data_IF_251458740659
#
_entry.id   IF_251458740659
#
_cell.length_a   1.000
_cell.length_b   1.000
_cell.length_c   1.000
_cell.angle_alpha   90.00
_cell.angle_beta   90.00
_cell.angle_gamma   90.00
#
_symmetry.space_group_name_H-M   'P 1'
#
loop_
_entity.id
_entity.type
_entity.pdbx_description
1 polymer ?
#
# COMPACT_ATOMS: atom_id res chain seq x y z
N UNK A 1 7.80 41.11 5.70
CA UNK A 1 6.73 40.61 5.64
C UNK A 1 6.73 40.17 7.30
N UNK A 2 5.92 40.19 7.93
CA UNK A 2 5.70 40.22 9.44
C UNK A 2 5.55 38.59 9.43
N UNK A 3 6.92 37.72 9.41
CA UNK A 3 6.79 36.16 9.55
C UNK A 3 6.42 35.61 10.82
N UNK A 4 5.13 35.95 11.21
CA UNK A 4 4.56 35.34 12.51
C UNK A 4 4.89 33.54 12.47
N UNK A 5 5.70 33.53 13.07
CA UNK A 5 6.25 32.13 13.17
C UNK A 5 5.63 31.15 14.30
N UNK A 6 4.17 31.60 14.73
CA UNK A 6 3.22 30.56 15.60
C UNK A 6 2.94 29.95 14.29
N UNK A 7 3.36 29.03 13.38
CA UNK A 7 2.96 28.43 12.49
C UNK A 7 1.97 27.32 12.75
N UNK A 8 0.63 26.95 12.83
CA UNK A 8 -0.09 26.14 12.95
C UNK A 8 0.26 24.70 12.86
N UNK A 9 -0.45 23.57 13.34
CA UNK A 9 0.20 22.51 12.54
C UNK A 9 -0.27 22.49 11.29
N UNK A 10 -0.12 21.79 10.12
CA UNK A 10 0.04 21.63 8.99
C UNK A 10 -1.73 20.56 8.78
N UNK A 11 -2.65 20.93 8.21
CA UNK A 11 -3.86 19.96 7.76
C UNK A 11 -3.59 19.32 6.90
N UNK A 12 -2.70 19.29 5.73
CA UNK A 12 -2.75 18.56 4.27
C UNK A 12 -1.36 18.69 3.98
N UNK A 13 -0.81 17.57 3.04
CA UNK A 13 0.73 17.79 2.79
C UNK A 13 0.64 18.51 1.82
N UNK A 14 0.24 19.55 0.80
CA UNK A 14 0.26 20.92 0.29
C UNK A 14 0.42 21.52 1.80
N UNK A 15 -0.11 21.79 2.86
CA UNK A 15 -0.45 23.03 3.71
C UNK A 15 0.99 22.82 4.19
N UNK A 16 1.56 21.33 4.57
CA UNK A 16 3.28 21.08 5.46
C UNK A 16 4.12 21.97 3.59
N UNK A 17 4.40 21.48 2.23
CA UNK A 17 4.94 22.36 1.87
C UNK A 17 4.90 23.44 1.63
N UNK A 18 3.62 24.47 1.72
CA UNK A 18 3.44 25.52 1.64
C UNK A 18 4.76 26.16 3.12
N UNK A 19 3.82 25.67 4.16
CA UNK A 19 4.79 26.27 5.40
C UNK A 19 6.27 26.00 5.24
N UNK A 20 6.73 24.97 4.65
CA UNK A 20 8.31 24.66 4.65
C UNK A 20 9.32 25.61 3.70
N UNK A 21 8.52 25.96 2.52
CA UNK A 21 8.98 26.90 1.59
C UNK A 21 9.05 28.46 2.46
N UNK A 22 8.20 28.39 3.49
CA UNK A 22 7.81 29.53 3.70
C UNK A 22 9.03 29.86 5.01
N UNK A 23 9.59 28.93 5.81
CA UNK A 23 10.28 28.56 6.41
C UNK A 23 11.56 28.67 5.96
N UNK A 24 11.67 28.28 4.98
CA UNK A 24 12.65 28.31 3.89
C UNK A 24 13.57 29.79 3.51
N UNK A 25 12.39 30.04 2.94
CA UNK A 25 12.65 31.58 2.58
C UNK A 25 12.77 32.80 3.61
N UNK A 26 12.24 32.59 5.26
CA UNK A 26 12.32 32.88 6.53
C UNK A 26 14.28 32.68 6.76
N UNK A 27 14.92 31.30 6.28
CA UNK A 27 15.75 30.76 6.60
C UNK A 27 17.29 31.90 5.62
N UNK A 28 16.80 32.15 4.90
CA UNK A 28 17.28 33.14 3.77
C UNK A 28 17.10 34.48 3.91
N UNK A 29 16.31 34.79 4.42
CA UNK A 29 16.24 36.52 4.68
C UNK A 29 17.27 36.73 6.45
N UNK A 30 17.47 35.77 7.04
CA UNK A 30 18.30 35.68 8.32
C UNK A 30 19.41 35.90 7.66
N UNK A 31 20.01 34.91 7.14
CA UNK A 31 21.07 34.71 6.31
C UNK A 31 21.62 36.39 5.85
N UNK A 32 20.65 36.94 4.86
CA UNK A 32 21.02 38.56 4.16
C UNK A 32 20.92 39.51 5.67
N UNK A 33 20.48 39.45 6.62
CA UNK A 33 19.98 40.00 7.93
C UNK A 33 20.99 39.95 9.07
N UNK A 34 22.01 38.57 8.66
CA UNK A 34 23.25 38.65 9.42
C UNK A 34 24.59 39.39 9.04
N UNK A 35 24.32 39.95 7.79
CA UNK A 35 25.31 41.10 7.05
C UNK A 35 25.19 42.32 7.88
N UNK A 36 23.62 43.01 8.20
CA UNK A 36 23.73 43.91 8.92
C UNK A 36 24.37 44.07 10.30
N UNK A 37 24.56 42.65 10.95
CA UNK A 37 24.59 42.70 12.01
C UNK A 37 25.95 42.29 12.36
N UNK A 38 26.92 42.18 10.95
CA UNK A 38 28.27 42.25 11.06
C UNK A 38 28.46 43.47 10.78
N UNK A 39 28.23 44.24 10.00
CA UNK A 39 28.02 45.87 9.91
C UNK A 39 27.80 46.25 11.19
N UNK A 40 27.27 46.09 11.90
CA UNK A 40 27.29 47.01 13.33
C UNK A 40 28.30 46.50 13.51
N UNK A 41 28.39 45.49 14.16
CA UNK A 41 29.95 44.89 14.88
C UNK A 41 30.91 45.95 14.20
N UNK A 42 31.42 45.76 13.09
CA UNK A 42 32.60 46.69 12.71
C UNK A 42 32.51 47.94 13.01
N UNK A 43 31.64 48.59 13.14
CA UNK A 43 31.17 49.88 13.78
C UNK A 43 31.15 50.00 14.68
N UNK A 44 30.52 49.30 15.95
CA UNK A 44 31.33 49.30 17.26
C UNK A 44 32.64 48.99 17.63
N UNK A 45 33.65 48.42 16.68
CA UNK A 45 35.01 48.11 16.88
C UNK A 45 35.83 49.74 17.05
N UNK A 46 34.56 50.51 16.14
CA UNK A 46 35.45 51.87 16.02
C UNK A 46 35.42 52.91 17.13
N UNK A 47 34.27 52.32 17.81
CA UNK A 47 34.11 52.91 19.05
C UNK A 47 34.85 52.50 20.60
N UNK A 48 35.08 53.97 21.21
CA UNK A 48 36.04 53.85 22.69
C UNK A 48 34.97 52.46 23.52
N UNK A 49 35.67 52.15 24.45
CA UNK A 49 35.35 50.61 25.31
C UNK A 49 35.05 51.53 26.29
N UNK A 50 34.41 52.72 26.87
CA UNK A 50 33.51 52.97 27.62
C UNK A 50 32.29 52.97 27.23
N UNK A 51 31.95 52.73 25.66
CA UNK A 51 29.90 52.62 25.54
C UNK A 51 29.89 51.20 25.78
N UNK A 52 28.11 51.12 26.45
CA UNK A 52 27.46 50.15 26.20
C UNK A 52 27.05 49.10 24.80
N UNK A 53 27.73 50.08 23.53
CA UNK A 53 27.22 49.33 22.56
C UNK A 53 28.06 48.37 22.14
N UNK A 54 29.16 47.60 22.95
CA UNK A 54 29.28 46.39 22.85
C UNK A 54 28.73 45.38 23.52
N UNK A 55 28.25 45.62 24.85
CA UNK A 55 27.44 45.06 25.15
C UNK A 55 25.83 44.61 24.23
N UNK A 56 25.46 46.16 23.52
CA UNK A 56 23.96 45.68 22.75
C UNK A 56 24.45 45.16 21.58
N UNK A 57 25.38 45.05 20.87
CA UNK A 57 25.47 44.35 19.96
C UNK A 57 25.61 42.78 19.95
N UNK A 58 26.18 42.39 20.92
CA UNK A 58 26.50 40.96 21.25
C UNK A 58 25.19 40.36 22.03
N UNK A 59 24.36 41.24 22.85
CA UNK A 59 23.09 40.64 22.75
C UNK A 59 21.54 40.42 21.41
N UNK A 60 22.34 41.55 20.42
CA UNK A 60 21.62 41.54 19.25
C UNK A 60 22.02 40.37 18.95
N UNK A 61 23.27 39.78 18.49
CA UNK A 61 23.70 38.94 17.98
C UNK A 61 23.53 37.33 18.21
N UNK A 62 23.28 36.87 20.02
CA UNK A 62 22.57 36.38 20.78
C UNK A 62 21.45 35.86 20.32
N UNK A 63 20.47 37.02 20.41
CA UNK A 63 18.88 36.75 19.82
C UNK A 63 18.92 36.35 18.68
N UNK A 64 20.21 36.64 17.42
CA UNK A 64 19.57 36.92 16.04
C UNK A 64 20.42 35.05 15.84
N UNK A 65 21.03 34.64 16.89
CA UNK A 65 21.61 32.91 16.96
C UNK A 65 20.74 32.06 17.05
N UNK A 66 19.58 32.55 18.14
CA UNK A 66 18.59 32.01 18.76
C UNK A 66 17.44 31.72 17.57
N UNK A 67 17.15 33.37 17.25
CA UNK A 67 15.58 32.91 15.66
C UNK A 67 16.54 31.93 14.71
N UNK A 68 17.47 32.33 13.99
CA UNK A 68 18.72 31.14 13.30
C UNK A 68 18.19 29.86 13.90
N UNK A 69 18.61 29.33 14.78
CA UNK A 69 18.76 28.21 15.43
C UNK A 69 17.22 27.28 15.52
N UNK A 70 16.41 28.28 16.24
CA UNK A 70 14.99 27.88 16.11
C UNK A 70 14.10 27.75 14.45
N UNK A 71 14.88 28.69 13.77
CA UNK A 71 14.20 28.77 12.29
C UNK A 71 14.56 27.37 11.74
N UNK A 72 15.92 26.99 11.72
CA UNK A 72 16.74 26.22 11.17
C UNK A 72 16.35 24.81 11.82
N UNK A 73 16.04 25.12 12.96
CA UNK A 73 15.10 23.35 13.73
C UNK A 73 13.87 22.97 13.30
N UNK A 74 13.30 24.61 12.94
CA UNK A 74 11.88 24.13 12.18
C UNK A 74 11.74 23.51 10.95
N UNK A 75 12.73 23.88 10.19
CA UNK A 75 12.63 23.86 8.29
C UNK A 75 13.37 22.31 8.11
N UNK A 76 14.01 21.98 9.20
CA UNK A 76 14.44 20.13 9.51
C UNK A 76 13.30 19.57 9.85
N UNK A 77 12.13 19.75 10.70
CA UNK A 77 11.76 18.83 11.41
C UNK A 77 10.48 19.34 10.09
N UNK A 78 10.14 20.14 9.71
CA UNK A 78 8.90 20.34 8.72
C UNK A 78 9.41 19.33 7.33
N UNK A 79 10.90 19.27 7.06
CA UNK A 79 11.12 18.96 5.95
C UNK A 79 11.50 17.05 6.16
N UNK A 80 11.73 16.82 7.39
CA UNK A 80 11.52 15.30 7.71
C UNK A 80 10.02 15.29 7.37
N UNK A 81 9.06 16.45 7.78
CA UNK A 81 7.81 15.48 7.78
C UNK A 81 7.11 15.13 6.48
N UNK A 82 7.50 16.25 5.86
CA UNK A 82 7.15 16.50 4.00
C UNK A 82 7.91 14.88 3.47
N UNK A 83 8.53 14.91 4.17
CA UNK A 83 9.62 13.54 2.91
C UNK A 83 8.79 12.31 3.29
N UNK A 84 8.44 12.42 4.97
CA UNK A 84 7.29 10.66 5.48
C UNK A 84 6.32 10.67 5.04
N UNK A 85 5.59 12.27 4.58
CA UNK A 85 4.25 11.67 3.77
C UNK A 85 4.37 11.80 2.95
N UNK A 86 5.39 12.35 2.11
CA UNK A 86 5.58 11.64 0.29
C UNK A 86 5.69 10.60 0.10
N UNK A 87 6.51 10.26 0.90
CA UNK A 87 6.66 8.73 0.97
C UNK A 87 5.66 7.95 1.12
N UNK A 88 4.76 8.23 2.07
CA UNK A 88 3.35 7.22 2.49
C UNK A 88 2.27 7.33 1.46
N UNK A 89 2.31 8.85 0.82
CA UNK A 89 1.68 9.21 -0.40
C UNK A 89 1.52 8.25 -1.66
N UNK A 90 2.67 8.10 -1.92
CA UNK A 90 3.66 7.42 -3.10
C UNK A 90 3.03 5.75 -2.74
N UNK A 91 3.51 5.56 -2.08
CA UNK A 91 2.91 4.11 -0.93
C UNK A 91 1.82 3.64 -1.19
N UNK A 92 1.01 4.67 -0.90
CA UNK A 92 -0.70 4.93 -0.26
C UNK A 92 -1.01 4.47 -2.00
N UNK A 93 -0.79 5.79 -2.90
CA UNK A 93 -0.87 5.53 -4.00
C UNK A 93 -0.92 4.20 -5.09
N UNK A 94 0.27 3.66 -5.12
CA UNK A 94 0.96 2.39 -5.69
C UNK A 94 -0.30 1.40 -5.47
N UNK A 95 -0.98 1.57 -4.09
CA UNK A 95 -1.58 0.73 -3.22
C UNK A 95 -3.23 0.63 -3.78
N UNK A 96 -3.44 2.02 -3.92
CA UNK A 96 -4.85 2.37 -4.71
C UNK A 96 -5.13 1.82 -6.16
N UNK A 97 -3.83 1.83 -6.79
CA UNK A 97 -4.14 1.78 -8.63
C UNK A 97 -3.26 -0.02 -8.46
N UNK A 98 -3.21 -0.59 -7.67
CA UNK A 98 -2.61 -2.10 -7.65
C UNK A 98 -4.35 -2.34 -7.72
N UNK A 99 -5.15 -1.83 -6.27
CA UNK A 99 -6.34 -2.12 -5.88
C UNK A 99 -7.70 -1.86 -6.46
N UNK A 100 -7.29 -0.83 -7.43
CA UNK A 100 -8.21 -0.90 -9.19
C UNK A 100 -7.60 -1.72 -10.30
N UNK A 101 -7.36 -2.61 -10.27
CA UNK A 101 -6.88 -3.30 -11.46
C UNK A 101 -8.72 -3.77 -11.53
N UNK A 102 -8.53 -4.02 -13.38
CA UNK A 102 -9.99 -4.33 -13.56
C UNK A 102 -10.17 -6.17 -12.97
N UNK A 103 -9.40 -6.60 -13.45
CA UNK A 103 -9.07 -8.31 -12.47
C UNK A 103 -9.95 -8.33 -11.53
N UNK A 104 -9.66 -7.32 -10.51
CA UNK A 104 -10.39 -7.29 -9.27
C UNK A 104 -11.82 -7.04 -9.37
N UNK A 105 -12.17 -6.30 -10.09
CA UNK A 105 -13.52 -5.91 -10.30
C UNK A 105 -14.44 -6.93 -11.02
N UNK A 106 -13.80 -7.95 -11.93
CA UNK A 106 -14.37 -8.82 -12.79
C UNK A 106 -14.22 -10.15 -11.38
N UNK A 107 -13.20 -10.04 -10.85
CA UNK A 107 -13.46 -10.84 -9.34
C UNK A 107 -14.22 -10.75 -8.33
N UNK A 108 -14.67 -9.89 -7.76
CA UNK A 108 -16.29 -9.16 -7.01
C UNK A 108 -17.50 -9.43 -7.62
N UNK A 109 -17.16 -9.08 -8.61
CA UNK A 109 -18.57 -9.09 -9.78
C UNK A 109 -18.97 -10.33 -10.68
N UNK A 110 -17.83 -11.51 -10.13
CA UNK A 110 -18.14 -12.48 -11.16
C UNK A 110 -19.02 -13.36 -11.04
N UNK A 111 -20.60 -13.61 -11.41
CA UNK A 111 -21.78 -14.87 -11.10
C UNK A 111 -21.14 -15.94 -11.94
N UNK A 112 -20.28 -16.11 -13.09
CA UNK A 112 -19.79 -17.39 -13.63
C UNK A 112 -19.38 -18.60 -12.62
N UNK A 113 -20.67 -19.34 -12.67
CA UNK A 113 -20.25 -20.67 -11.96
C UNK A 113 -19.13 -21.07 -12.57
N UNK A 114 -18.46 -22.19 -12.02
CA UNK A 114 -17.21 -22.93 -12.39
C UNK A 114 -17.61 -23.97 -12.94
N UNK A 115 -19.17 -24.71 -12.82
CA UNK A 115 -19.19 -25.62 -13.51
C UNK A 115 -19.69 -26.18 -15.04
N UNK A 116 -18.90 -24.26 -15.30
CA UNK A 116 -19.60 -24.14 -16.77
C UNK A 116 -18.02 -24.40 -17.34
N UNK A 117 -16.94 -23.81 -16.38
CA UNK A 117 -15.83 -24.08 -17.37
C UNK A 117 -15.28 -25.14 -17.60
N UNK A 118 -14.35 -25.34 -18.18
CA UNK A 118 -13.23 -26.77 -18.63
C UNK A 118 -12.38 -26.65 -17.93
N UNK A 119 -11.78 -27.92 -17.66
CA UNK A 119 -10.94 -27.88 -16.64
C UNK A 119 -9.51 -27.17 -16.47
N UNK A 120 -9.03 -27.21 -17.80
CA UNK A 120 -8.29 -26.04 -18.09
C UNK A 120 -8.45 -24.90 -17.57
N UNK A 121 -9.46 -24.51 -18.26
CA UNK A 121 -10.25 -23.00 -17.55
C UNK A 121 -9.96 -22.67 -15.83
N UNK A 122 -10.77 -23.79 -15.46
CA UNK A 122 -10.60 -23.50 -13.84
C UNK A 122 -9.12 -23.60 -13.44
N UNK A 123 -7.95 -24.47 -13.62
CA UNK A 123 -6.55 -24.60 -13.31
C UNK A 123 -6.16 -23.44 -13.69
N UNK A 124 -6.40 -22.35 -15.17
CA UNK A 124 -5.92 -21.54 -15.03
C UNK A 124 -6.21 -19.96 -14.25
N UNK A 125 -7.52 -20.43 -13.67
CA UNK A 125 -7.91 -19.39 -12.91
C UNK A 125 -7.39 -19.44 -11.43
N UNK A 126 -6.98 -20.93 -11.03
CA UNK A 126 -6.50 -20.95 -10.12
C UNK A 126 -4.96 -20.56 -9.84
N UNK A 127 -4.05 -20.47 -10.58
CA UNK A 127 -2.88 -20.28 -10.93
C UNK A 127 -2.95 -18.58 -11.34
N UNK A 128 -4.13 -18.16 -12.04
CA UNK A 128 -4.10 -16.35 -11.47
C UNK A 128 -4.50 -15.74 -10.32
N UNK A 129 -5.14 -16.25 -9.30
CA UNK A 129 -6.00 -16.11 -7.78
C UNK A 129 -4.28 -16.62 -7.31
N UNK A 130 -3.82 -17.37 -7.51
CA UNK A 130 -2.60 -18.00 -6.93
C UNK A 130 -1.36 -16.51 -6.64
N UNK A 131 -1.13 -16.13 -7.64
CA UNK A 131 -0.55 -15.04 -8.14
C UNK A 131 -0.94 -13.88 -7.67
N UNK A 132 -2.13 -13.65 -7.35
CA UNK A 132 -2.98 -12.23 -6.94
C UNK A 132 -2.50 -12.45 -5.54
N UNK A 133 -3.03 -13.27 -5.17
CA UNK A 133 -2.90 -13.49 -3.57
C UNK A 133 -1.40 -13.50 -3.02
N UNK A 134 -0.23 -13.92 -3.77
CA UNK A 134 1.04 -13.65 -3.73
C UNK A 134 1.10 -12.00 -3.38
N UNK A 135 1.01 -11.57 -4.41
CA UNK A 135 0.85 -10.22 -4.84
C UNK A 135 0.45 -9.13 -3.45
N UNK A 136 -0.97 -9.71 -3.07
CA UNK A 136 -1.75 -9.52 -2.00
C UNK A 136 -1.28 -9.52 -0.58
N UNK A 137 -0.42 -10.34 -0.63
CA UNK A 137 0.50 -10.38 0.87
C UNK A 137 1.73 -9.77 0.97
N UNK A 138 2.29 -8.89 -0.17
CA UNK A 138 2.81 -8.42 0.02
C UNK A 138 2.42 -6.91 0.22
N UNK A 139 1.16 -6.37 -0.81
CA UNK A 139 0.62 -5.38 -0.53
C UNK A 139 0.16 -5.21 1.33
N UNK A 140 0.03 -6.57 1.91
CA UNK A 140 -0.27 -6.32 3.02
C UNK A 140 0.87 -6.02 4.35
N UNK A 141 1.59 -6.32 4.18
CA UNK A 141 2.60 -5.95 4.52
C UNK A 141 3.21 -4.53 4.70
N UNK A 142 2.98 -3.80 3.26
CA UNK A 142 3.65 -2.41 3.03
C UNK A 142 2.10 -1.76 3.92
N UNK A 143 1.03 -2.59 4.09
CA UNK A 143 0.13 -1.72 4.71
C UNK A 143 0.58 -1.97 6.11
N UNK A 144 0.92 -2.43 6.87
CA UNK A 144 1.96 -2.53 7.95
C UNK A 144 2.76 -0.59 8.29
N UNK A 145 3.41 -0.87 7.20
CA UNK A 145 4.42 0.04 7.19
C UNK A 145 3.76 1.83 7.10
N UNK A 146 2.96 1.51 6.41
CA UNK A 146 1.86 2.84 5.95
C UNK A 146 1.40 2.98 6.95
N UNK A 147 0.59 2.16 7.67
CA UNK A 147 0.03 2.68 9.23
C UNK A 147 0.64 2.88 9.75
N UNK A 148 2.03 2.20 10.14
CA UNK A 148 2.84 3.38 11.44
C UNK A 148 3.30 4.12 10.78
N UNK A 149 3.79 4.52 9.54
CA UNK A 149 4.12 6.14 8.68
C UNK A 149 2.72 7.18 9.17
N UNK A 150 1.49 6.31 8.78
CA UNK A 150 0.46 7.50 9.04
C UNK A 150 0.33 7.78 10.50
N UNK A 151 0.51 7.13 11.71
CA UNK A 151 0.64 7.46 12.94
C UNK A 151 1.36 8.15 13.33
N UNK A 152 3.26 8.50 12.91
CA UNK A 152 3.97 9.19 13.17
C UNK A 152 3.36 10.34 12.45
N UNK A 153 3.31 10.50 11.10
CA UNK A 153 2.57 11.76 10.76
C UNK A 153 1.65 12.77 11.47
N UNK A 154 0.61 11.72 11.71
CA UNK A 154 -0.69 12.01 12.58
C UNK A 154 -0.32 12.90 13.61
N UNK A 155 0.83 12.44 14.30
CA UNK A 155 1.30 13.15 15.85
C UNK A 155 1.28 15.01 15.57
N UNK A 156 2.32 14.91 14.35
CA UNK A 156 2.36 16.15 13.77
C UNK A 156 1.75 17.41 13.02
N UNK A 157 0.66 16.64 12.53
CA UNK A 157 -0.36 17.29 11.92
C UNK A 157 -1.41 18.10 12.65
N UNK A 158 -2.52 18.64 12.05
CA UNK A 158 -3.93 19.12 12.63
C UNK A 158 -4.91 17.79 12.88
N UNK A 159 -5.42 17.96 13.54
CA UNK A 159 -6.60 16.52 13.99
C UNK A 159 -7.36 16.51 12.53
N UNK A 160 -7.74 17.20 11.70
CA UNK A 160 -8.67 16.97 10.42
C UNK A 160 -7.50 16.40 9.78
N UNK A 161 -6.54 16.91 9.33
CA UNK A 161 -5.89 16.20 8.94
C UNK A 161 -5.25 14.29 9.06
N UNK A 162 -4.75 14.66 9.83
CA UNK A 162 -4.90 13.06 11.11
C UNK A 162 -6.08 12.23 10.96
N UNK A 163 -7.33 12.53 10.99
CA UNK A 163 -8.41 12.29 10.54
C UNK A 163 -8.76 11.39 8.80
N UNK A 164 -8.67 12.73 8.31
CA UNK A 164 -8.42 12.52 6.94
C UNK A 164 -7.47 11.12 6.50
N UNK A 165 -5.66 10.65 6.92
CA UNK A 165 -5.48 9.90 6.99
C UNK A 165 -5.75 8.61 7.41
N UNK A 166 -6.21 8.91 8.54
CA UNK A 166 -6.66 7.29 9.14
C UNK A 166 -7.78 6.87 8.32
N UNK A 167 -8.84 7.73 7.87
CA UNK A 167 -10.08 7.50 7.40
C UNK A 167 -9.16 5.94 5.74
N UNK A 168 -8.53 6.94 5.24
CA UNK A 168 -7.86 6.60 3.78
C UNK A 168 -7.11 4.99 4.05
N UNK A 169 -6.40 5.21 5.49
CA UNK A 169 -6.21 4.52 5.88
C UNK A 169 -7.02 2.98 5.90
N UNK A 170 -7.60 2.95 6.82
CA UNK A 170 -8.74 2.46 7.42
C UNK A 170 -9.26 1.67 5.80
N UNK A 171 -9.91 2.53 4.28
CA UNK A 171 -10.72 2.41 3.44
C UNK A 171 -9.67 1.20 2.60
N UNK A 172 -8.17 1.20 2.45
CA UNK A 172 -7.08 0.71 2.08
C UNK A 172 -7.53 -0.73 2.94
N UNK A 173 -7.65 -0.80 3.93
CA UNK A 173 -7.38 -1.79 4.64
C UNK A 173 -8.67 -2.65 4.46
N UNK A 174 -9.83 -2.06 4.71
CA UNK A 174 -11.20 -2.54 4.07
C UNK A 174 -11.03 -3.27 2.45
N UNK A 175 -10.87 -2.59 1.64
CA UNK A 175 -10.39 -2.78 0.44
C UNK A 175 -9.46 -3.77 0.50
N UNK A 176 -8.48 -4.04 0.69
CA UNK A 176 -7.69 -5.72 0.94
C UNK A 176 -8.13 -7.01 1.26
N UNK A 177 -8.59 -6.11 2.62
CA UNK A 177 -9.79 -7.35 3.29
C UNK A 177 -11.11 -8.27 2.66
N UNK A 178 -11.53 -7.17 1.88
CA UNK A 178 -12.56 -7.63 0.56
C UNK A 178 -12.07 -8.18 -0.36
N UNK A 179 -11.01 -8.00 -1.44
CA UNK A 179 -10.45 -8.65 -2.00
C UNK A 179 -9.29 -9.81 -1.82
N UNK A 180 -8.93 -10.05 -0.28
CA UNK A 180 -8.61 -11.29 0.34
C UNK A 180 -9.27 -12.79 0.49
N UNK A 181 -10.42 -12.00 1.15
CA UNK A 181 -11.99 -12.96 0.86
C UNK A 181 -12.68 -13.36 -0.09
N UNK A 182 -12.58 -12.56 -1.49
CA UNK A 182 -13.10 -12.56 -2.75
C UNK A 182 -11.93 -13.75 -3.28
N UNK A 183 -11.05 -13.92 -3.51
CA UNK A 183 -9.78 -14.68 -3.57
C UNK A 183 -9.45 -16.06 -3.04
N UNK A 184 -10.09 -16.22 -1.98
CA UNK A 184 -10.40 -17.59 -0.97
C UNK A 184 -11.42 -18.08 -1.40
N UNK A 185 -12.81 -17.01 -1.47
CA UNK A 185 -13.66 -17.95 -1.59
C UNK A 185 -14.11 -18.70 -3.16
N UNK A 186 -13.44 -17.72 -4.06
CA UNK A 186 -13.34 -18.01 -5.86
C UNK A 186 -12.38 -19.61 -6.02
N UNK A 187 -11.16 -19.24 -5.51
CA UNK A 187 -9.98 -20.45 -5.01
C UNK A 187 -11.06 -21.63 -4.85
N UNK A 188 -11.37 -21.61 -3.62
CA UNK A 188 -12.12 -22.85 -2.82
C UNK A 188 -13.37 -23.10 -3.90
N UNK A 189 -14.36 -22.93 -4.55
CA UNK A 189 -15.09 -22.51 -5.81
C UNK A 189 -14.41 -23.92 -6.25
N UNK A 190 -13.62 -22.96 -7.36
CA UNK A 190 -12.76 -23.84 -8.44
C UNK A 190 -12.03 -24.96 -7.95
N UNK A 191 -11.70 -24.91 -7.14
CA UNK A 191 -11.02 -26.63 -6.00
C UNK A 191 -11.91 -27.29 -6.50
N UNK A 192 -13.16 -27.10 -5.49
CA UNK A 192 -14.02 -27.83 -5.31
C UNK A 192 -14.61 -28.63 -6.94
N UNK A 193 -14.98 -27.87 -7.56
CA UNK A 193 -15.30 -28.28 -8.81
C UNK A 193 -14.13 -29.01 -9.53
N UNK A 194 -13.08 -28.77 -9.62
CA UNK A 194 -11.83 -29.74 -10.14
C UNK A 194 -11.87 -30.93 -9.72
N UNK A 195 -12.23 -30.95 -8.24
CA UNK A 195 -12.18 -32.09 -7.30
C UNK A 195 -12.96 -33.13 -7.90
N UNK A 196 -14.53 -32.60 -7.75
CA UNK A 196 -15.42 -33.41 -8.10
C UNK A 196 -15.33 -33.55 -9.43
N UNK A 197 -15.00 -33.05 -10.77
CA UNK A 197 -14.27 -33.63 -11.71
C UNK A 197 -13.38 -34.70 -11.97
N UNK A 198 -12.53 -34.56 -11.19
CA UNK A 198 -11.47 -35.32 -11.30
C UNK A 198 -12.10 -37.09 -10.47
N UNK A 199 -12.95 -36.77 -9.26
CA UNK A 199 -13.78 -38.07 -8.83
C UNK A 199 -14.96 -38.80 -9.91
N UNK A 200 -15.20 -38.14 -10.30
CA UNK A 200 -16.14 -38.39 -11.78
C UNK A 200 -16.34 -39.15 -12.77
N UNK A 201 -14.30 -38.46 -13.28
CA UNK A 201 -13.75 -39.15 -14.34
C UNK A 201 -13.31 -40.70 -13.96
N UNK A 202 -12.38 -40.65 -12.39
CA UNK A 202 -11.98 -41.49 -11.58
C UNK A 202 -12.98 -43.41 -11.70
N UNK A 203 -14.15 -42.30 -11.29
CA UNK A 203 -15.46 -43.27 -10.99
C UNK A 203 -15.90 -44.08 -12.78
N UNK A 204 -15.97 -43.40 -13.35
CA UNK A 204 -16.16 -42.99 -15.06
C UNK A 204 -15.13 -44.35 -15.44
N UNK A 205 -14.04 -44.01 -15.46
CA UNK A 205 -12.22 -44.85 -15.96
C UNK A 205 -12.97 -45.79 -14.93
N UNK A 206 -13.21 -46.39 -13.72
CA UNK A 206 -13.54 -47.61 -12.82
C UNK A 206 -14.39 -48.69 -13.63
N UNK A 207 -15.59 -47.72 -13.97
CA UNK A 207 -16.64 -48.11 -14.49
C UNK A 207 -16.83 -48.92 -15.68
N UNK A 208 -16.32 -48.71 -16.68
CA UNK A 208 -15.96 -48.75 -18.02
C UNK A 208 -14.72 -49.64 -18.00
N UNK A 209 -13.71 -49.88 -17.00
CA UNK A 209 -12.99 -50.94 -17.24
C UNK A 209 -13.77 -52.49 -16.70
N UNK A 210 -14.39 -52.03 -15.64
CA UNK A 210 -15.48 -52.73 -15.41
C UNK A 210 -16.18 -53.50 -16.54
N UNK A 211 -17.15 -52.69 -16.79
CA UNK A 211 -17.78 -53.03 -18.48
C UNK A 211 -17.28 -53.52 -19.25
N UNK A 212 -15.96 -53.52 -19.46
CA UNK A 212 -14.95 -53.88 -20.83
C UNK A 212 -14.77 -55.53 -20.57
N UNK A 213 -14.86 -55.68 -19.18
CA UNK A 213 -14.01 -56.95 -18.33
C UNK A 213 -15.70 -57.92 -18.61
N UNK A 214 -16.76 -57.46 -18.18
CA UNK A 214 -17.61 -58.03 -18.39
C UNK A 214 -18.60 -58.74 -19.32
N UNK A 215 -18.18 -57.55 -20.56
CA UNK A 215 -18.17 -57.66 -22.25
C UNK A 215 -17.43 -58.87 -22.60
N UNK A 216 -16.26 -59.26 -22.38
CA UNK A 216 -15.21 -60.17 -22.57
C UNK A 216 -15.59 -61.37 -22.09
N UNK A 217 -15.98 -61.57 -20.50
CA UNK A 217 -16.65 -62.50 -20.06
C UNK A 217 -17.65 -63.09 -20.64
N UNK A 218 -18.62 -62.51 -21.06
CA UNK A 218 -19.91 -62.72 -21.78
C UNK A 218 -19.86 -63.46 -23.21
N UNK A 219 -19.21 -62.74 -23.80
CA UNK A 219 -18.21 -63.23 -25.24
C UNK A 219 -17.89 -64.76 -24.90
N UNK A 220 -16.71 -64.73 -24.30
CA UNK A 220 -16.24 -66.29 -23.95
C UNK A 220 -17.74 -67.27 -23.19
N UNK A 221 -18.80 -66.80 -22.26
CA UNK A 221 -19.87 -67.78 -21.96
C UNK A 221 -20.63 -68.13 -23.42
N UNK A 222 -20.29 -67.03 -24.56
CA UNK A 222 -21.68 -67.60 -25.39
C UNK A 222 -20.86 -68.65 -26.80
N UNK A 223 -19.06 -68.40 -26.54
CA UNK A 223 -18.68 -69.30 -27.78
C UNK A 223 -18.24 -70.58 -26.99
N UNK A 224 -18.91 -70.89 -25.95
CA UNK A 224 -18.78 -72.79 -25.03
C UNK A 224 -20.16 -72.85 -25.14
N UNK A 225 -21.20 -72.05 -25.89
CA UNK A 225 -22.19 -72.99 -26.06
C UNK A 225 -22.09 -73.83 -27.56
N UNK A 226 -22.19 -75.33 -27.05
CA UNK A 226 -21.98 -76.04 -28.73
C UNK A 226 -22.99 -76.36 -29.31
N UNK A 227 -22.66 -75.57 -30.58
CA UNK A 227 -23.69 -75.79 -31.89
C UNK A 227 -24.11 -77.38 -31.98
N UNK A 228 -24.28 -78.17 -31.73
CA UNK A 228 -24.62 -79.79 -31.71
C UNK A 228 -26.08 -79.57 -32.10
N UNK A 229 -26.77 -79.49 -33.50
CA UNK A 229 -27.91 -79.83 -33.97
C UNK A 229 -28.25 -80.93 -34.26
N UNK A 230 -29.81 -81.10 -33.42
CA UNK A 230 -30.41 -82.23 -34.13
C UNK A 230 -29.95 -83.37 -35.14
N UNK A 231 -30.57 -84.53 -34.84
CA UNK A 231 -31.15 -85.30 -35.08
C UNK A 231 -31.06 -86.98 -35.08
N UNK A 232 -31.98 -87.52 -35.84
CA UNK A 232 -32.83 -88.94 -35.87
C UNK A 232 -32.93 -89.29 -34.13
#
# INVERSE_FOLDING_TARGET
LKVNMGTAKPSSLGDARDQLRIIRIFEEECVESHKVLEMLYTLVQELPPTSTAQDTASALQSRWQAVQAAAAQRAAKMARLVELWDEMEDTAHQMELWLAKPEFAELLNSDISPNSLSEEELRKQLDQLKVMSEDLTTAQADMASLNQTADLISQSIALEGATALKNRILELKANSAKLSDAIRQRANMLSDALTARQEFSAYMGKFGEWLTLMESSTAEAADVVPSDQTEA
#
